data_IF_185646704744
#
_entry.id   IF_185646704744
#
_cell.length_a   1.000
_cell.length_b   1.000
_cell.length_c   1.000
_cell.angle_alpha   90.00
_cell.angle_beta   90.00
_cell.angle_gamma   90.00
#
_symmetry.space_group_name_H-M   'P 1'
#
loop_
_entity.id
_entity.type
_entity.pdbx_description
1 polymer ?
#
# COMPACT_ATOMS: atom_id res chain seq x y z
N UNK A 1 -15.51 -2.64 3.09
CA UNK A 1 -14.68 -3.66 3.71
C UNK A 1 -13.50 -3.87 3.02
N UNK A 2 -12.56 -4.00 3.14
CA UNK A 2 -11.42 -4.38 1.93
C UNK A 2 -10.88 -5.58 2.29
N UNK A 3 -11.05 -6.96 0.78
CA UNK A 3 -10.54 -8.12 1.03
C UNK A 3 -8.87 -8.43 1.37
N UNK A 4 -8.60 -8.76 2.57
CA UNK A 4 -7.47 -8.74 2.95
C UNK A 4 -6.19 -9.12 2.24
N UNK A 5 -6.40 -10.11 1.95
CA UNK A 5 -5.49 -10.78 0.90
C UNK A 5 -5.05 -10.93 -0.65
N UNK A 6 -6.74 -11.15 -0.88
CA UNK A 6 -6.48 -11.12 -2.14
C UNK A 6 -7.19 -9.77 -2.97
N UNK A 7 -5.92 -8.55 -2.54
CA UNK A 7 -6.12 -7.86 -3.71
C UNK A 7 -4.64 -6.88 -4.27
N UNK A 8 -4.84 -6.70 -5.05
CA UNK A 8 -3.35 -5.64 -5.84
C UNK A 8 -3.42 -4.46 -5.57
N UNK A 9 -2.82 -3.69 -5.25
CA UNK A 9 -2.38 -2.26 -5.06
C UNK A 9 -1.43 -1.42 -5.73
N UNK A 10 -1.83 -0.95 -6.81
CA UNK A 10 -0.76 0.09 -7.49
C UNK A 10 -0.81 1.43 -7.50
N UNK A 11 0.29 1.87 -7.52
CA UNK A 11 0.92 3.30 -6.81
C UNK A 11 1.68 3.49 -7.83
N UNK A 12 1.79 4.69 -8.65
CA UNK A 12 3.19 5.22 -9.31
C UNK A 12 3.68 4.31 -10.35
N UNK A 13 3.15 3.40 -10.85
CA UNK A 13 3.52 2.11 -11.82
C UNK A 13 3.92 0.68 -10.46
N UNK A 14 4.27 0.73 -9.20
CA UNK A 14 4.53 -0.13 -8.08
C UNK A 14 3.28 -0.86 -8.38
N UNK A 15 3.20 -1.80 -8.19
CA UNK A 15 2.53 -3.50 -7.58
C UNK A 15 2.71 -3.81 -5.98
N UNK A 16 1.59 -3.40 -5.17
CA UNK A 16 2.32 -3.92 -3.91
C UNK A 16 0.95 -5.35 -4.02
N UNK A 17 1.33 -6.63 -3.63
CA UNK A 17 0.49 -7.29 -3.39
C UNK A 17 0.13 -7.74 -2.20
N UNK A 18 -1.44 -7.78 -1.78
CA UNK A 18 -2.35 -8.16 -0.69
C UNK A 18 -2.08 -6.68 0.45
N UNK A 19 -2.90 -6.73 1.57
CA UNK A 19 -2.49 -5.77 2.48
C UNK A 19 -1.99 -6.37 3.66
N UNK A 20 -0.89 -5.87 4.16
CA UNK A 20 0.16 -6.14 5.24
C UNK A 20 -0.77 -5.84 6.37
N UNK A 21 -0.67 -6.76 7.68
CA UNK A 21 -0.85 -6.44 8.80
C UNK A 21 -0.18 -5.88 9.72
N UNK A 22 1.31 -5.77 9.42
CA UNK A 22 2.17 -4.80 10.43
C UNK A 22 3.35 -4.29 9.33
N UNK A 23 3.83 -2.90 9.91
CA UNK A 23 4.66 -2.45 9.10
C UNK A 23 6.20 -2.97 8.58
N UNK A 24 6.16 -4.17 9.75
CA UNK A 24 8.13 -4.98 9.74
C UNK A 24 7.40 -6.04 9.18
N UNK A 25 6.74 -6.89 8.45
CA UNK A 25 6.87 -7.81 7.69
C UNK A 25 7.62 -7.95 6.42
N UNK A 26 7.42 -6.75 5.40
CA UNK A 26 7.39 -7.03 4.26
C UNK A 26 8.94 -5.72 3.94
N UNK A 27 9.64 -5.97 3.23
CA UNK A 27 10.84 -5.42 3.02
C UNK A 27 10.14 -4.72 1.86
N UNK A 28 10.89 -3.18 1.58
CA UNK A 28 10.75 -2.63 0.66
C UNK A 28 9.25 -1.69 0.71
N UNK A 29 8.44 -1.19 -0.21
CA UNK A 29 7.28 -0.74 -0.11
C UNK A 29 6.08 -1.64 -0.04
N UNK A 30 4.95 -1.30 1.45
CA UNK A 30 3.89 -2.28 1.52
C UNK A 30 2.24 -1.42 1.62
N UNK A 31 1.56 -2.26 1.61
CA UNK A 31 -0.23 -1.17 1.77
C UNK A 31 -0.52 -2.44 3.51
N UNK A 32 -0.44 -0.96 3.98
CA UNK A 32 -1.05 -1.48 5.27
C UNK A 32 -2.17 -0.88 5.55
N UNK A 33 -3.58 -1.40 6.68
CA UNK A 33 -4.86 -0.95 6.93
C UNK A 33 -4.36 0.06 8.30
N UNK A 34 -4.79 1.66 8.13
CA UNK A 34 -4.32 2.21 9.63
C UNK A 34 -4.67 2.40 10.56
N UNK A 35 -4.76 2.57 11.77
CA UNK A 35 -5.99 2.53 12.60
C UNK A 35 -6.85 3.42 12.61
N UNK A 36 -6.52 4.50 11.46
CA UNK A 36 -7.81 5.26 10.66
C UNK A 36 -9.02 4.43 9.92
N UNK A 37 -8.97 3.27 9.59
CA UNK A 37 -9.18 2.11 8.54
C UNK A 37 -9.33 2.40 6.96
N UNK A 38 -8.04 3.12 6.90
CA UNK A 38 -7.71 3.90 5.36
C UNK A 38 -6.62 2.99 5.08
N UNK A 39 -6.46 2.58 4.08
CA UNK A 39 -5.31 2.04 3.51
C UNK A 39 -4.40 3.18 3.35
N UNK A 40 -3.02 2.76 3.67
CA UNK A 40 -2.03 3.12 3.76
C UNK A 40 -0.85 2.28 2.90
N UNK A 41 -0.34 3.40 1.80
CA UNK A 41 1.34 2.88 1.38
C UNK A 41 2.58 3.43 2.30
N UNK A 42 3.36 2.45 2.57
CA UNK A 42 4.40 2.79 3.65
C UNK A 42 5.39 2.44 3.01
N UNK A 43 6.90 2.61 3.57
CA UNK A 43 7.98 2.32 3.06
C UNK A 43 8.73 1.87 4.63
N UNK A 44 9.49 1.00 4.78
CA UNK A 44 10.49 0.33 6.01
C UNK A 44 11.23 1.60 5.84
N UNK A 45 11.67 2.13 7.09
CA UNK A 45 12.83 2.84 7.55
C UNK A 45 12.89 4.28 6.55
N UNK A 46 11.89 4.37 5.87
CA UNK A 46 12.10 5.38 5.06
C UNK A 46 10.56 6.13 4.81
N UNK A 47 10.39 7.18 3.72
CA UNK A 47 9.44 7.63 2.96
C UNK A 47 8.83 7.23 1.84
N UNK A 48 7.55 6.35 1.85
CA UNK A 48 6.84 5.80 0.61
C UNK A 48 6.97 7.22 -0.49
N UNK A 49 6.63 8.28 0.16
CA UNK A 49 5.64 8.79 -0.48
C UNK A 49 7.25 10.22 -1.69
N UNK A 50 8.55 10.14 -1.06
CA UNK A 50 9.69 10.54 -1.79
C UNK A 50 10.54 9.47 -2.58
N UNK A 51 9.84 8.04 -2.21
CA UNK A 51 10.12 6.54 -2.87
C UNK A 51 9.99 6.83 -4.13
N UNK A 52 8.19 6.44 -4.21
CA UNK A 52 7.45 6.51 -4.75
C UNK A 52 7.17 7.54 -6.30
N UNK A 53 7.88 8.98 -5.72
CA UNK A 53 7.18 10.21 -6.34
C UNK A 53 6.02 10.66 -5.89
N UNK A 54 4.80 10.38 -5.44
CA UNK A 54 3.67 10.64 -5.26
C UNK A 54 3.36 11.91 -4.53
N UNK A 55 2.29 12.35 -4.51
CA UNK A 55 1.92 13.59 -4.08
C UNK A 55 0.28 13.14 -3.62
N UNK A 56 -0.30 14.26 -2.52
CA UNK A 56 -2.10 14.46 -2.43
C UNK A 56 -2.22 14.43 -3.93
N UNK A 57 -3.47 13.43 -4.38
CA UNK A 57 -4.18 13.58 -5.24
C UNK A 57 -3.30 12.57 -6.28
N UNK A 58 -2.18 11.97 -5.68
CA UNK A 58 -2.64 10.74 -7.08
C UNK A 58 -3.37 9.88 -6.81
N UNK A 59 -3.70 8.94 -8.08
CA UNK A 59 -4.04 8.04 -7.70
C UNK A 59 -3.76 6.64 -7.27
N UNK A 60 -4.44 5.99 -6.45
CA UNK A 60 -4.14 4.29 -6.56
C UNK A 60 -5.20 3.34 -6.77
N UNK A 61 -4.81 2.62 -7.90
CA UNK A 61 -5.62 1.43 -7.96
C UNK A 61 -5.55 0.14 -6.93
N UNK A 62 -7.12 0.06 -6.50
CA UNK A 62 -6.85 -1.72 -5.97
C UNK A 62 -7.44 -2.62 -6.66
N UNK A 63 -7.28 -3.18 -7.38
CA UNK A 63 -8.31 -4.48 -7.68
C UNK A 63 -8.03 -5.94 -6.44
N UNK A 64 -9.55 -6.52 -6.51
CA UNK A 64 -9.03 -7.52 -6.31
C UNK A 64 -9.00 -8.62 -6.84
N UNK A 65 -7.90 -9.53 -6.66
CA UNK A 65 -7.98 -10.58 -7.43
C UNK A 65 -9.09 -12.49 -7.02
N UNK A 66 -10.29 -12.59 -7.89
CA UNK A 66 -11.02 -12.84 -7.37
C UNK A 66 -10.51 -13.88 -8.51
#
# INVERSE_FOLDING_TARGET
DLPGKDVVIEVAGYCIQGISSYYAQNEGVMAIVGSSGYLEVSLRDGSACDFLDTIVGDEIKVTSVI
#
